data_IF_009984677633
#
_entry.id   IF_009984677633
#
_cell.length_a   1.000
_cell.length_b   1.000
_cell.length_c   1.000
_cell.angle_alpha   90.00
_cell.angle_beta   90.00
_cell.angle_gamma   90.00
#
_symmetry.space_group_name_H-M   'P 1'
#
loop_
_entity.id
_entity.type
_entity.pdbx_description
1 polymer ?
#
# COMPACT_ATOMS: atom_id res chain seq x y z
N UNK A 1 -33.28 43.77 12.46
CA UNK A 1 -32.91 44.76 11.59
C UNK A 1 -32.20 44.48 10.32
N UNK A 2 -32.13 44.33 9.44
CA UNK A 2 -31.93 44.17 8.07
C UNK A 2 -31.20 45.34 7.22
N UNK A 3 -30.01 45.70 7.32
CA UNK A 3 -29.22 46.33 6.59
C UNK A 3 -28.38 45.79 5.31
N UNK A 4 -29.20 45.91 3.96
CA UNK A 4 -28.82 45.43 2.94
C UNK A 4 -27.68 46.49 2.22
N UNK A 5 -26.46 46.10 1.90
CA UNK A 5 -25.77 47.01 1.03
C UNK A 5 -25.19 46.41 -0.05
N UNK A 6 -25.94 46.67 -1.14
CA UNK A 6 -26.01 46.45 -2.60
C UNK A 6 -24.60 47.08 -3.71
N UNK A 7 -23.56 46.60 -3.76
CA UNK A 7 -22.43 46.67 -4.83
C UNK A 7 -22.42 45.37 -5.82
N UNK A 8 -23.20 45.43 -7.08
CA UNK A 8 -22.44 44.87 -7.99
C UNK A 8 -22.82 43.20 -8.16
N UNK A 9 -24.18 42.78 -8.29
CA UNK A 9 -24.13 41.61 -9.61
C UNK A 9 -23.36 40.07 -9.36
N UNK A 10 -23.36 39.82 -8.08
CA UNK A 10 -24.01 38.48 -7.92
C UNK A 10 -24.53 37.57 -6.82
N UNK A 11 -25.38 37.70 -6.68
CA UNK A 11 -26.08 37.20 -5.47
C UNK A 11 -25.58 35.41 -5.35
N UNK A 12 -24.50 35.15 -3.57
CA UNK A 12 -24.39 33.79 -3.72
C UNK A 12 -25.11 33.42 -2.29
N UNK A 13 -26.12 32.21 -2.38
CA UNK A 13 -27.00 32.17 -1.48
C UNK A 13 -25.81 30.74 -0.52
N UNK A 14 -25.33 31.13 0.66
CA UNK A 14 -25.19 30.48 1.86
C UNK A 14 -26.16 29.43 2.40
N UNK A 15 -26.44 28.07 1.62
CA UNK A 15 -27.03 27.69 2.67
C UNK A 15 -26.03 26.74 3.89
N UNK A 16 -26.71 26.86 5.02
CA UNK A 16 -25.92 26.37 6.07
C UNK A 16 -26.61 24.66 6.47
N UNK A 17 -25.46 23.73 6.08
CA UNK A 17 -26.12 22.07 5.67
C UNK A 17 -25.39 21.24 6.91
N UNK A 18 -25.20 22.03 8.06
CA UNK A 18 -24.25 21.66 8.93
C UNK A 18 -25.44 20.69 10.39
N UNK A 19 -26.45 20.93 10.22
CA UNK A 19 -27.53 20.05 11.16
C UNK A 19 -28.53 19.03 11.05
N UNK A 20 -28.11 18.49 9.69
CA UNK A 20 -29.13 17.20 9.10
C UNK A 20 -28.51 16.18 9.39
N UNK A 21 -26.96 16.20 8.74
CA UNK A 21 -26.73 14.45 8.82
C UNK A 21 -26.61 13.46 10.18
N UNK A 22 -26.91 13.90 11.17
CA UNK A 22 -26.45 13.44 12.42
C UNK A 22 -28.31 12.09 12.76
N UNK A 23 -28.87 12.56 12.40
CA UNK A 23 -30.08 12.09 12.62
C UNK A 23 -30.64 10.68 11.53
N UNK A 24 -30.32 10.60 10.38
CA UNK A 24 -30.32 10.22 9.80
C UNK A 24 -29.36 8.58 10.10
N UNK A 25 -28.74 8.83 10.73
CA UNK A 25 -27.50 7.48 11.16
C UNK A 25 -28.16 6.80 12.05
N UNK A 26 -28.76 7.44 12.90
CA UNK A 26 -29.91 6.90 13.81
C UNK A 26 -30.79 5.84 13.52
N UNK A 27 -31.31 6.16 12.37
CA UNK A 27 -33.19 5.75 11.93
C UNK A 27 -32.58 4.22 11.05
N UNK A 28 -31.45 4.25 10.62
CA UNK A 28 -31.01 3.07 9.95
C UNK A 28 -30.68 1.82 11.02
N UNK A 29 -30.39 2.53 11.92
CA UNK A 29 -30.03 1.28 12.97
C UNK A 29 -31.41 0.72 13.43
N UNK A 30 -32.32 1.09 13.56
CA UNK A 30 -33.39 0.79 14.11
C UNK A 30 -34.50 -0.68 13.75
N UNK A 31 -34.06 -0.18 12.24
CA UNK A 31 -35.21 -1.11 11.21
C UNK A 31 -34.30 -2.25 10.72
N UNK A 32 -33.28 -2.50 11.11
CA UNK A 32 -31.97 -3.61 11.04
C UNK A 32 -32.89 -5.01 11.74
N UNK A 33 -32.69 -4.21 13.17
CA UNK A 33 -32.78 -4.96 14.64
C UNK A 33 -34.46 -5.65 14.52
N UNK A 34 -35.34 -5.53 13.79
CA UNK A 34 -36.76 -5.94 14.43
C UNK A 34 -37.00 -7.30 12.88
N UNK A 35 -36.31 -7.61 12.26
CA UNK A 35 -36.27 -8.45 11.36
C UNK A 35 -36.02 -10.16 11.37
N UNK A 36 -35.52 -10.30 12.72
CA UNK A 36 -34.98 -11.49 13.21
C UNK A 36 -35.97 -12.39 14.27
N UNK A 37 -37.32 -12.06 14.37
CA UNK A 37 -37.74 -12.61 15.11
C UNK A 37 -39.02 -13.13 14.88
N UNK A 38 -39.83 -13.93 14.28
CA UNK A 38 -40.93 -14.35 13.54
C UNK A 38 -40.23 -15.37 12.07
N UNK A 39 -40.29 -16.55 12.96
CA UNK A 39 -40.59 -17.92 12.33
C UNK A 39 -40.10 -19.16 13.48
N UNK A 40 -41.11 -19.17 14.45
CA UNK A 40 -41.14 -20.42 15.58
C UNK A 40 -42.54 -20.70 15.28
N UNK A 41 -43.59 -21.13 14.29
CA UNK A 41 -44.83 -21.46 14.55
C UNK A 41 -44.82 -22.95 13.85
N UNK A 42 -44.97 -24.17 14.82
CA UNK A 42 -44.95 -25.15 14.24
C UNK A 42 -46.68 -25.41 13.15
N UNK A 43 -46.93 -26.25 12.43
CA UNK A 43 -47.87 -26.53 12.25
C UNK A 43 -47.29 -28.79 11.76
N UNK A 44 -48.25 -28.97 12.35
CA UNK A 44 -48.01 -30.58 12.22
C UNK A 44 -49.05 -30.88 11.08
N UNK A 45 -48.48 -30.79 9.67
CA UNK A 45 -49.74 -31.93 9.69
C UNK A 45 -48.72 -33.04 8.19
N UNK A 46 -49.37 -34.16 8.51
CA UNK A 46 -48.32 -35.48 8.06
C UNK A 46 -48.84 -35.75 6.53
N UNK A 47 -48.28 -35.24 5.59
CA UNK A 47 -48.12 -35.83 4.32
C UNK A 47 -46.52 -35.91 4.22
N UNK A 48 -46.78 -37.64 3.66
CA UNK A 48 -45.86 -38.02 3.27
C UNK A 48 -44.90 -37.18 1.99
N UNK A 49 -44.09 -36.78 2.19
CA UNK A 49 -43.17 -36.14 0.87
C UNK A 49 -41.76 -36.87 0.82
N UNK A 50 -41.20 -36.70 -0.24
CA UNK A 50 -40.29 -38.09 -0.31
C UNK A 50 -39.33 -37.25 0.53
N UNK A 51 -37.89 -38.22 1.01
CA UNK A 51 -37.21 -37.59 2.31
C UNK A 51 -36.29 -37.11 1.20
N UNK A 52 -36.06 -35.72 0.82
CA UNK A 52 -35.38 -34.79 0.51
C UNK A 52 -34.29 -34.95 1.39
N UNK A 53 -33.32 -35.37 1.14
CA UNK A 53 -32.25 -35.72 2.22
C UNK A 53 -31.43 -34.13 2.23
N UNK A 54 -32.32 -33.40 2.96
CA UNK A 54 -31.43 -32.18 3.24
C UNK A 54 -29.57 -32.15 4.10
N UNK A 55 -29.08 -31.62 2.81
CA UNK A 55 -27.62 -31.66 3.05
C UNK A 55 -27.32 -30.56 4.35
N UNK A 56 -26.19 -30.65 4.57
CA UNK A 56 -25.43 -30.54 5.85
C UNK A 56 -25.59 -28.76 5.62
N UNK A 57 -25.50 -28.23 6.62
CA UNK A 57 -25.66 -26.59 6.51
C UNK A 57 -24.40 -25.92 7.46
N UNK A 58 -23.53 -25.39 6.99
CA UNK A 58 -22.19 -24.78 7.85
C UNK A 58 -22.12 -23.22 7.68
N UNK A 59 -22.15 -22.86 8.98
CA UNK A 59 -22.50 -20.92 9.23
C UNK A 59 -20.90 -21.01 9.55
N UNK A 60 -19.85 -20.16 8.66
CA UNK A 60 -18.60 -20.25 8.57
C UNK A 60 -18.92 -18.53 9.04
N UNK A 61 -18.10 -17.75 10.43
CA UNK A 61 -18.11 -16.75 10.62
C UNK A 61 -16.26 -16.32 10.37
N UNK A 62 -15.37 -15.51 10.20
CA UNK A 62 -14.42 -15.13 9.84
C UNK A 62 -14.15 -14.51 11.34
N UNK A 63 -12.93 -14.46 12.06
CA UNK A 63 -12.58 -13.87 13.23
C UNK A 63 -12.00 -12.25 12.88
N UNK A 64 -12.06 -11.67 13.60
CA UNK A 64 -11.19 -9.98 13.63
C UNK A 64 -11.95 -9.44 12.13
N UNK A 65 -13.02 -9.31 11.47
CA UNK A 65 -13.52 -8.85 10.68
C UNK A 65 -14.96 -8.13 10.77
N UNK A 66 -14.71 -6.50 10.75
CA UNK A 66 -16.18 -6.52 10.72
C UNK A 66 -17.03 -6.64 9.44
N UNK A 67 -17.73 -7.15 9.32
CA UNK A 67 -18.71 -8.02 8.49
C UNK A 67 -18.73 -7.16 7.57
N UNK A 68 -18.74 -7.51 6.29
CA UNK A 68 -18.73 -7.48 4.57
C UNK A 68 -18.02 -8.27 4.27
N UNK A 69 -18.66 -8.94 2.55
CA UNK A 69 -17.89 -9.43 1.75
C UNK A 69 -17.32 -8.62 0.43
N UNK A 70 -16.03 -8.32 0.74
CA UNK A 70 -15.32 -8.13 0.07
C UNK A 70 -13.79 -7.40 0.56
N UNK A 71 -12.54 -7.37 0.55
CA UNK A 71 -11.30 -7.13 0.98
C UNK A 71 -11.11 -5.43 0.57
N UNK A 72 -11.79 -4.99 1.07
CA UNK A 72 -11.46 -3.07 0.83
C UNK A 72 -10.38 -2.97 1.99
N UNK A 73 -9.64 -2.08 1.23
CA UNK A 73 -8.54 -1.37 2.01
C UNK A 73 -9.01 0.30 2.23
N UNK A 74 -9.33 0.10 3.66
CA UNK A 74 -9.87 1.20 4.69
C UNK A 74 -8.41 1.41 5.64
N UNK A 75 -7.36 2.11 5.05
CA UNK A 75 -6.53 2.71 5.95
C UNK A 75 -5.61 1.79 6.73
N UNK A 76 -5.56 0.03 6.26
CA UNK A 76 -5.03 -0.72 6.89
C UNK A 76 -5.77 -1.64 7.73
N UNK A 77 -6.95 -1.55 7.77
CA UNK A 77 -8.04 -2.38 8.21
C UNK A 77 -8.59 -3.41 6.92
N UNK A 78 -8.11 -4.56 6.74
CA UNK A 78 -8.69 -5.59 5.70
C UNK A 78 -9.93 -6.18 6.41
N UNK A 79 -11.11 -6.34 5.70
CA UNK A 79 -12.43 -6.78 6.09
C UNK A 79 -12.62 -7.79 5.12
N UNK A 80 -12.62 -9.16 5.44
CA UNK A 80 -12.90 -10.45 4.73
C UNK A 80 -13.98 -10.73 4.81
N UNK A 81 -15.22 -11.23 3.86
CA UNK A 81 -16.50 -11.88 3.75
C UNK A 81 -16.15 -12.78 2.50
N UNK A 82 -17.55 -13.93 2.87
CA UNK A 82 -17.87 -14.77 1.84
C UNK A 82 -18.71 -14.71 1.06
N UNK A 83 -17.93 -14.20 -0.52
CA UNK A 83 -19.49 -14.21 -1.74
C UNK A 83 -20.05 -15.23 -1.92
N UNK A 84 -21.63 -15.10 -2.77
CA UNK A 84 -22.39 -15.87 -3.55
C UNK A 84 -21.43 -16.97 -3.85
N UNK A 85 -21.42 -17.89 -4.13
CA UNK A 85 -20.98 -19.08 -4.35
C UNK A 85 -19.57 -19.65 -4.01
N UNK A 86 -19.22 -18.98 -3.13
CA UNK A 86 -17.56 -18.92 -2.75
C UNK A 86 -17.63 -20.46 -2.03
N UNK A 87 -16.63 -21.13 -2.24
CA UNK A 87 -16.58 -22.73 -1.90
C UNK A 87 -15.80 -22.81 -0.47
N UNK A 88 -16.16 -23.73 0.56
CA UNK A 88 -15.26 -24.14 1.78
C UNK A 88 -15.15 -25.89 1.66
N UNK A 89 -13.95 -26.29 1.68
CA UNK A 89 -13.42 -27.32 1.96
C UNK A 89 -13.66 -27.76 3.27
N UNK A 90 -14.63 -28.74 3.65
CA UNK A 90 -14.97 -29.22 5.06
C UNK A 90 -14.63 -30.63 5.35
N UNK A 91 -14.14 -31.11 6.40
CA UNK A 91 -13.51 -32.33 6.48
C UNK A 91 -13.60 -32.61 8.47
N UNK A 92 -13.85 -33.93 8.37
CA UNK A 92 -13.24 -34.07 9.77
C UNK A 92 -12.31 -35.60 10.22
N UNK A 93 -11.82 -36.28 11.48
CA UNK A 93 -11.26 -37.47 11.86
C UNK A 93 -12.18 -38.66 11.46
N UNK A 94 -13.00 -38.59 10.76
CA UNK A 94 -13.89 -39.87 9.94
C UNK A 94 -14.09 -39.86 8.81
N UNK A 95 -13.64 -39.00 8.09
CA UNK A 95 -13.46 -39.11 6.93
C UNK A 95 -12.49 -38.92 6.36
N UNK A 96 -12.39 -39.78 4.64
CA UNK A 96 -10.95 -39.62 3.80
C UNK A 96 -11.03 -38.12 3.50
N UNK A 97 -12.17 -37.94 2.46
CA UNK A 97 -12.12 -36.76 1.84
C UNK A 97 -13.30 -35.50 2.71
N UNK A 98 -12.54 -34.41 2.05
CA UNK A 98 -13.02 -32.98 1.72
C UNK A 98 -14.23 -32.95 1.74
N UNK A 99 -15.79 -32.63 1.99
CA UNK A 99 -16.78 -32.56 1.43
C UNK A 99 -16.56 -30.50 1.07
N UNK A 100 -17.11 -30.45 -0.15
CA UNK A 100 -17.57 -29.07 -0.87
C UNK A 100 -18.63 -28.79 -0.32
N UNK A 101 -19.00 -27.56 0.78
CA UNK A 101 -19.67 -26.63 0.87
C UNK A 101 -19.75 -25.14 0.10
N UNK A 102 -20.89 -25.20 -0.13
CA UNK A 102 -21.18 -23.73 -1.23
C UNK A 102 -21.81 -22.84 -0.59
N UNK A 103 -21.68 -21.36 -0.81
CA UNK A 103 -22.32 -19.90 0.07
C UNK A 103 -23.62 -19.98 -0.74
N UNK A 104 -24.66 -20.16 -0.48
CA UNK A 104 -25.68 -19.35 -1.68
C UNK A 104 -26.30 -17.90 -1.13
N UNK A 105 -25.28 -17.23 -0.28
CA UNK A 105 -25.63 -16.10 -0.31
C UNK A 105 -25.72 -15.54 1.29
N UNK A 106 -26.25 -16.98 2.31
CA UNK A 106 -26.50 -16.74 3.64
C UNK A 106 -25.82 -17.75 4.46
N UNK A 107 -25.80 -18.64 4.31
CA UNK A 107 -24.47 -20.26 4.64
C UNK A 107 -24.30 -20.80 3.62
N UNK A 108 -23.40 -21.36 3.67
CA UNK A 108 -22.57 -22.68 3.18
C UNK A 108 -23.35 -23.94 3.23
N UNK A 109 -23.70 -24.55 2.33
CA UNK A 109 -24.57 -26.03 2.15
C UNK A 109 -24.12 -26.89 1.03
N UNK A 110 -23.99 -28.18 1.51
CA UNK A 110 -23.78 -29.39 0.51
C UNK A 110 -24.59 -30.30 0.66
N UNK A 111 -24.59 -30.97 0.04
CA UNK A 111 -25.56 -32.10 -0.43
C UNK A 111 -25.05 -33.56 -0.39
N UNK A 112 -23.44 -33.82 -0.40
CA UNK A 112 -22.79 -34.48 0.01
C UNK A 112 -22.19 -35.49 1.06
N UNK A 113 -22.23 -34.11 1.55
CA UNK A 113 -21.62 -34.01 3.32
C UNK A 113 -22.74 -35.21 4.20
N UNK A 114 -22.69 -36.37 5.05
CA UNK A 114 -23.36 -36.93 6.26
C UNK A 114 -22.66 -36.46 7.13
N UNK A 115 -23.79 -36.15 8.25
CA UNK A 115 -23.65 -36.18 9.46
C UNK A 115 -22.92 -37.47 10.38
N UNK A 116 -22.16 -37.70 11.01
CA UNK A 116 -21.27 -38.57 11.21
C UNK A 116 -21.76 -39.01 12.78
N UNK A 117 -22.05 -40.50 12.68
CA UNK A 117 -23.02 -41.19 14.27
C UNK A 117 -21.98 -41.09 15.52
N UNK A 118 -20.73 -40.45 15.52
CA UNK A 118 -19.89 -40.22 16.56
C UNK A 118 -19.78 -38.76 16.63
N UNK A 119 -18.98 -38.08 17.93
CA UNK A 119 -18.54 -36.66 17.80
C UNK A 119 -17.14 -36.81 16.61
N UNK A 120 -17.07 -35.92 16.15
CA UNK A 120 -16.03 -35.66 15.33
C UNK A 120 -15.24 -34.22 15.13
N UNK A 121 -14.32 -33.98 15.09
CA UNK A 121 -13.33 -32.68 14.87
C UNK A 121 -13.52 -32.33 13.55
N UNK A 122 -14.39 -31.14 13.66
CA UNK A 122 -14.91 -30.88 11.85
C UNK A 122 -13.48 -29.62 11.81
N UNK A 123 -12.67 -29.56 10.75
CA UNK A 123 -12.16 -28.69 10.33
C UNK A 123 -12.63 -27.96 8.95
N UNK A 124 -12.69 -26.40 8.77
CA UNK A 124 -12.68 -26.47 7.57
C UNK A 124 -12.13 -24.98 7.14
N UNK A 125 -11.70 -25.37 5.65
CA UNK A 125 -10.35 -24.81 4.55
C UNK A 125 -10.84 -23.58 3.43
N UNK A 126 -10.83 -22.18 3.58
CA UNK A 126 -11.27 -21.52 2.06
C UNK A 126 -9.58 -21.20 1.33
N UNK A 127 -9.70 -20.69 0.38
CA UNK A 127 -10.91 -21.19 -0.76
C UNK A 127 -10.76 -22.64 -0.85
N UNK A 128 -10.17 -23.35 -0.15
CA UNK A 128 -10.22 -24.87 -0.44
C UNK A 128 -8.73 -25.61 0.36
N UNK A 129 -8.76 -26.92 -0.05
CA UNK A 129 -7.80 -27.73 0.40
C UNK A 129 -6.41 -27.65 0.15
N UNK A 130 -5.58 -26.67 -1.18
CA UNK A 130 -4.32 -26.58 -2.02
C UNK A 130 -4.61 -25.19 -2.97
N UNK A 131 -3.84 -24.58 -2.25
CA UNK A 131 -3.97 -22.79 -2.81
C UNK A 131 -2.31 -22.72 -2.77
N UNK A 132 -2.25 -22.62 -4.42
CA UNK A 132 -1.38 -22.56 -5.60
C UNK A 132 -0.82 -20.90 -5.35
N UNK A 133 0.51 -20.43 -4.53
CA UNK A 133 0.54 -19.30 -4.64
C UNK A 133 1.60 -18.31 -5.59
N UNK A 134 2.14 -19.33 -6.47
CA UNK A 134 2.44 -18.99 -7.60
C UNK A 134 1.66 -18.26 -8.66
N UNK A 135 2.37 -17.32 -9.72
CA UNK A 135 1.80 -16.72 -10.59
C UNK A 135 1.04 -15.81 -10.17
N UNK A 136 0.70 -15.02 -9.17
CA UNK A 136 -0.73 -14.54 -8.78
C UNK A 136 -0.47 -13.10 -9.65
N UNK A 137 -1.63 -12.12 -9.67
CA UNK A 137 -2.20 -11.25 -10.81
C UNK A 137 -1.45 -9.88 -10.30
N UNK A 138 -1.26 -9.52 -8.85
CA UNK A 138 -1.21 -8.37 -8.42
C UNK A 138 -2.15 -7.90 -7.57
N UNK A 139 -3.00 -8.50 -8.50
CA UNK A 139 -3.95 -7.12 -7.95
C UNK A 139 -5.00 -7.62 -6.64
N UNK A 140 -5.16 -6.54 -6.51
CA UNK A 140 -5.75 -6.24 -5.01
C UNK A 140 -7.22 -7.02 -5.02
N UNK A 141 -7.77 -6.98 -6.02
CA UNK A 141 -9.24 -7.37 -5.84
C UNK A 141 -8.95 -9.40 -6.18
N UNK A 142 -7.89 -9.78 -6.57
CA UNK A 142 -7.58 -10.85 -6.70
C UNK A 142 -7.06 -11.91 -5.13
N UNK A 143 -6.81 -10.84 -4.45
CA UNK A 143 -5.83 -11.08 -3.20
C UNK A 143 -7.09 -12.46 -2.12
N UNK A 144 -8.41 -12.32 -2.56
CA UNK A 144 -9.08 -13.02 -1.96
C UNK A 144 -8.85 -14.20 -2.36
N UNK A 145 -8.91 -14.83 -3.36
CA UNK A 145 -9.06 -15.93 -4.23
C UNK A 145 -7.93 -16.99 -3.49
N UNK A 146 -6.35 -15.98 -2.74
CA UNK A 146 -5.67 -16.76 -2.83
C UNK A 146 -5.31 -16.24 -0.86
N UNK A 147 -6.64 -15.72 -0.66
CA UNK A 147 -6.79 -15.64 1.73
C UNK A 147 -7.40 -17.08 2.03
N UNK A 148 -6.46 -16.94 2.74
CA UNK A 148 -6.19 -18.96 3.01
C UNK A 148 -6.79 -18.77 4.60
N UNK A 149 -8.06 -19.20 4.92
CA UNK A 149 -8.51 -19.59 5.87
C UNK A 149 -9.02 -20.50 6.34
N UNK A 150 -8.28 -20.86 8.01
CA UNK A 150 -8.77 -21.96 8.66
C UNK A 150 -9.56 -22.21 9.54
N UNK A 151 -10.48 -23.22 10.42
CA UNK A 151 -10.85 -22.99 11.65
C UNK A 151 -11.65 -24.61 11.70
N UNK A 152 -11.49 -25.07 12.96
CA UNK A 152 -12.60 -26.20 13.34
C UNK A 152 -13.31 -25.82 14.76
N UNK A 153 -14.08 -26.96 14.82
CA UNK A 153 -15.36 -27.01 15.44
C UNK A 153 -15.70 -27.97 16.36
N UNK A 154 -15.67 -28.35 17.55
CA UNK A 154 -15.75 -29.66 17.67
C UNK A 154 -17.91 -29.81 17.76
N UNK A 155 -18.02 -31.56 17.29
CA UNK A 155 -18.87 -31.72 16.23
C UNK A 155 -20.08 -31.59 17.10
N UNK A 156 -21.04 -31.24 15.78
CA UNK A 156 -21.92 -31.31 16.10
C UNK A 156 -22.58 -33.05 16.65
N UNK A 157 -23.16 -33.51 17.68
CA UNK A 157 -23.45 -34.44 17.79
C UNK A 157 -24.97 -35.03 17.10
N UNK A 158 -25.33 -35.88 17.28
CA UNK A 158 -26.19 -36.54 16.10
C UNK A 158 -27.47 -35.91 16.07
N UNK A 159 -28.44 -35.34 15.37
CA UNK A 159 -29.33 -34.40 15.20
C UNK A 159 -29.61 -33.08 14.99
N UNK A 160 -27.78 -32.37 14.86
CA UNK A 160 -27.73 -30.79 14.28
C UNK A 160 -27.79 -30.87 12.74
N UNK A 161 -28.27 -29.97 12.30
CA UNK A 161 -28.59 -29.88 10.74
C UNK A 161 -27.40 -28.81 10.53
N UNK A 162 -26.30 -28.20 11.21
CA UNK A 162 -25.53 -27.49 10.73
C UNK A 162 -24.21 -27.52 11.63
N UNK A 163 -22.83 -27.35 11.30
CA UNK A 163 -21.95 -26.32 11.38
C UNK A 163 -21.80 -25.38 12.29
N UNK A 164 -21.18 -24.64 13.11
CA UNK A 164 -20.73 -23.62 13.23
C UNK A 164 -19.26 -23.56 13.74
N UNK A 165 -18.66 -22.75 12.39
CA UNK A 165 -17.24 -22.63 12.67
C UNK A 165 -16.72 -20.98 12.75
N UNK A 166 -15.41 -20.70 13.50
CA UNK A 166 -15.05 -19.21 13.20
C UNK A 166 -13.42 -19.85 12.78
N UNK A 167 -13.59 -18.94 11.48
CA UNK A 167 -12.08 -19.55 10.33
C UNK A 167 -11.29 -18.26 10.57
N UNK A 168 -9.99 -18.01 10.77
CA UNK A 168 -8.83 -17.40 10.94
C UNK A 168 -7.91 -17.35 9.91
N UNK A 169 -7.55 -15.99 9.83
CA UNK A 169 -6.66 -16.30 8.44
C UNK A 169 -5.08 -16.39 8.86
N UNK A 170 -4.56 -17.37 7.50
CA UNK A 170 -3.03 -17.97 7.91
C UNK A 170 -2.44 -17.69 6.68
N UNK A 171 -2.64 -16.53 6.40
CA UNK A 171 -1.90 -15.76 5.27
C UNK A 171 -1.60 -14.17 5.59
N UNK A 172 -0.45 -13.53 5.53
CA UNK A 172 -0.08 -12.63 4.94
C UNK A 172 -0.36 -11.75 3.88
N UNK A 173 -0.28 -10.36 3.49
CA UNK A 173 -0.36 -9.92 2.31
C UNK A 173 0.85 -8.80 2.15
N UNK A 174 1.49 -9.05 1.01
CA UNK A 174 2.38 -7.84 0.95
C UNK A 174 2.29 -7.00 -0.26
N UNK A 175 2.37 -5.99 -0.15
CA UNK A 175 1.90 -4.77 -0.84
C UNK A 175 3.68 -3.82 -1.51
N UNK A 176 3.76 -4.35 -2.52
CA UNK A 176 4.90 -3.96 -3.66
C UNK A 176 4.22 -2.81 -3.84
N UNK A 177 5.45 -1.68 -3.46
CA UNK A 177 5.66 -0.48 -4.19
C UNK A 177 6.60 0.07 -4.36
N UNK A 178 7.06 1.21 -5.30
CA UNK A 178 8.21 1.68 -5.77
C UNK A 178 8.77 0.74 -6.98
N UNK A 179 7.54 0.42 -7.85
CA UNK A 179 7.75 -0.43 -9.08
C UNK A 179 7.84 0.66 -10.35
N UNK A 180 8.97 0.68 -10.99
CA UNK A 180 9.04 1.70 -11.74
C UNK A 180 8.47 0.99 -13.41
N UNK A 181 7.89 1.57 -14.57
CA UNK A 181 7.89 1.24 -15.76
C UNK A 181 9.08 0.79 -16.40
N UNK A 182 8.66 -0.69 -17.02
CA UNK A 182 10.11 -1.90 -17.40
C UNK A 182 10.66 -2.13 -16.69
N UNK A 183 10.65 -2.23 -15.49
CA UNK A 183 11.81 -2.88 -14.52
C UNK A 183 10.85 -3.99 -14.58
N UNK A 184 11.75 -5.57 -14.16
CA UNK A 184 11.54 -6.30 -13.93
C UNK A 184 11.12 -6.69 -12.60
N UNK A 185 9.96 -6.78 -12.12
CA UNK A 185 9.68 -7.23 -10.67
C UNK A 185 9.31 -8.66 -10.74
N UNK A 186 9.97 -9.28 -10.08
CA UNK A 186 10.26 -11.02 -9.94
C UNK A 186 9.94 -11.21 -8.16
N UNK A 187 8.93 -11.48 -7.80
CA UNK A 187 8.63 -11.67 -6.45
C UNK A 187 9.02 -13.33 -5.90
N UNK A 188 10.14 -13.62 -5.35
CA UNK A 188 9.82 -15.05 -4.98
C UNK A 188 9.91 -14.82 -3.21
N UNK A 189 9.67 -16.05 -3.05
CA UNK A 189 9.47 -16.17 -1.46
C UNK A 189 10.66 -17.59 -0.78
N UNK A 190 11.43 -17.80 0.16
CA UNK A 190 11.96 -18.58 0.74
C UNK A 190 11.09 -18.68 2.34
N UNK A 191 11.57 -20.15 2.56
CA UNK A 191 11.24 -20.79 3.98
C UNK A 191 12.07 -21.60 4.12
N UNK A 192 12.94 -21.86 5.27
CA UNK A 192 14.10 -23.04 5.02
C UNK A 192 14.68 -23.10 4.06
N UNK A 193 15.41 -21.99 3.30
CA UNK A 193 16.04 -22.53 1.96
C UNK A 193 15.09 -22.63 0.64
N UNK A 194 13.73 -23.06 0.57
CA UNK A 194 12.92 -23.56 -0.27
C UNK A 194 12.28 -22.44 -0.66
N UNK A 195 12.02 -22.33 -2.12
CA UNK A 195 10.73 -21.70 -2.64
C UNK A 195 9.25 -21.47 -1.92
N UNK A 196 9.03 -20.65 -1.87
CA UNK A 196 7.31 -21.36 -1.43
C UNK A 196 6.45 -21.66 -2.90
N UNK A 197 5.23 -22.08 -2.95
CA UNK A 197 4.64 -22.63 -3.90
C UNK A 197 3.29 -22.14 -3.70
N UNK A 198 2.86 -22.70 -2.25
CA UNK A 198 1.74 -23.15 -2.15
C UNK A 198 1.27 -23.24 -0.79
N UNK A 199 0.19 -23.77 -0.49
CA UNK A 199 -0.33 -23.59 0.84
C UNK A 199 -0.99 -25.23 0.90
N UNK A 200 -1.30 -25.89 1.57
CA UNK A 200 -2.12 -27.49 1.81
C UNK A 200 -2.55 -27.38 3.07
N UNK A 201 -3.90 -27.68 2.87
CA UNK A 201 -5.02 -28.04 4.56
C UNK A 201 -4.16 -29.21 5.22
N UNK A 202 -4.08 -29.13 6.38
CA UNK A 202 -3.36 -30.05 7.65
C UNK A 202 -5.08 -31.00 7.91
N UNK A 203 -5.15 -32.24 7.84
CA UNK A 203 -6.08 -32.97 8.20
C UNK A 203 -6.08 -32.83 9.73
N UNK A 204 -7.29 -32.69 10.05
CA UNK A 204 -7.82 -32.83 11.24
C UNK A 204 -6.96 -31.78 12.09
N UNK A 205 -6.69 -30.79 11.28
CA UNK A 205 -6.11 -29.43 12.26
C UNK A 205 -6.28 -28.52 11.63
N UNK A 206 -7.01 -26.77 12.24
CA UNK A 206 -7.35 -25.94 11.59
C UNK A 206 -6.07 -25.07 10.77
N UNK A 207 -5.33 -25.52 9.96
CA UNK A 207 -4.29 -24.77 9.87
C UNK A 207 -3.80 -25.21 8.20
N UNK A 208 -2.89 -24.62 7.80
CA UNK A 208 -1.81 -25.18 6.67
C UNK A 208 -0.80 -25.69 6.36
N UNK A 209 -0.07 -26.50 5.81
CA UNK A 209 1.28 -26.52 5.60
C UNK A 209 2.01 -25.52 4.39
N UNK A 210 2.71 -25.25 4.39
CA UNK A 210 3.23 -24.49 3.45
C UNK A 210 4.34 -25.60 2.63
N UNK A 211 3.69 -25.04 1.33
CA UNK A 211 4.11 -26.26 0.04
C UNK A 211 5.56 -25.35 -0.08
N UNK A 212 6.37 -26.00 -0.47
CA UNK A 212 7.50 -25.68 -1.09
C UNK A 212 8.20 -26.28 -2.53
N UNK A 213 9.43 -25.43 -3.34
CA UNK A 213 9.68 -25.74 -4.15
C UNK A 213 11.26 -25.77 -4.04
N UNK A 214 12.37 -26.80 -4.66
CA UNK A 214 13.67 -26.87 -4.59
C UNK A 214 13.67 -26.15 -5.73
N UNK A 215 13.33 -26.03 -6.19
CA UNK A 215 14.15 -24.94 -7.55
C UNK A 215 12.76 -23.30 -8.02
N UNK A 216 13.38 -22.47 -8.33
CA UNK A 216 12.62 -20.98 -8.17
C UNK A 216 11.85 -21.00 -8.60
N UNK A 217 10.52 -20.84 -8.25
CA UNK A 217 9.32 -20.22 -8.58
C UNK A 217 8.80 -18.73 -7.77
N UNK A 218 8.43 -17.93 -8.91
CA UNK A 218 7.78 -16.69 -8.55
C UNK A 218 6.14 -16.54 -8.37
N UNK A 219 6.09 -15.94 -6.90
CA UNK A 219 4.97 -15.31 -6.51
C UNK A 219 4.03 -14.31 -7.86
N UNK A 220 5.26 -13.75 -7.92
CA UNK A 220 4.60 -12.20 -8.70
C UNK A 220 5.90 -11.87 -10.04
N UNK A 221 5.21 -11.71 -11.29
CA UNK A 221 6.24 -11.59 -11.89
C UNK A 221 5.25 -10.54 -12.66
N UNK A 222 6.12 -9.07 -13.13
CA UNK A 222 5.61 -8.13 -13.33
C UNK A 222 6.78 -7.15 -14.33
N UNK A 223 6.09 -5.69 -15.42
CA UNK A 223 7.23 -5.20 -15.73
C UNK A 223 6.29 -3.77 -15.86
N UNK A 224 5.56 -3.76 -15.53
CA UNK A 224 4.20 -2.15 -15.63
C UNK A 224 5.16 -1.42 -14.18
N UNK A 225 5.30 -0.30 -14.22
CA UNK A 225 4.38 0.63 -12.88
C UNK A 225 3.08 0.40 -12.03
N UNK A 226 3.83 0.33 -10.97
CA UNK A 226 2.13 0.30 -9.76
C UNK A 226 2.07 -0.41 -8.59
N UNK A 227 1.23 -1.05 -7.95
CA UNK A 227 1.03 -1.38 -6.50
C UNK A 227 0.66 -2.78 -7.07
N UNK A 228 1.54 -3.57 -6.52
CA UNK A 228 1.45 -5.03 -6.34
C UNK A 228 0.69 -5.26 -4.43
N UNK A 229 -0.37 -7.00 -5.01
CA UNK A 229 -0.55 -6.79 -4.42
C UNK A 229 0.01 -8.53 -4.15
N UNK A 230 0.68 -9.34 -2.82
CA UNK A 230 1.09 -10.40 -3.02
C UNK A 230 0.69 -11.59 -1.76
N UNK A 231 -0.07 -12.77 -1.42
CA UNK A 231 -0.49 -13.26 -0.47
C UNK A 231 0.41 -14.16 -0.45
N UNK A 232 1.27 -13.89 1.19
CA UNK A 232 2.29 -15.46 1.39
C UNK A 232 2.03 -15.86 2.79
N UNK A 233 2.52 -17.17 3.24
CA UNK A 233 2.15 -17.46 4.33
C UNK A 233 2.44 -16.56 5.59
N UNK A 234 1.78 -17.05 6.67
CA UNK A 234 2.11 -16.47 7.97
C UNK A 234 2.36 -17.40 8.83
N UNK A 235 3.12 -16.87 9.80
CA UNK A 235 3.81 -17.60 11.27
C UNK A 235 4.69 -18.23 10.56
N UNK A 236 5.58 -18.04 9.60
CA UNK A 236 6.47 -19.13 9.17
C UNK A 236 7.88 -17.91 8.66
N UNK A 237 8.76 -18.07 9.09
CA UNK A 237 9.82 -17.13 8.65
C UNK A 237 10.01 -16.91 6.97
N UNK A 238 9.95 -15.90 7.12
CA UNK A 238 10.18 -15.82 5.28
C UNK A 238 11.20 -15.23 4.72
N UNK A 239 12.40 -15.01 3.90
CA UNK A 239 13.18 -14.35 3.10
C UNK A 239 12.12 -14.09 1.73
N UNK A 240 11.71 -12.53 1.21
CA UNK A 240 11.18 -12.25 0.25
C UNK A 240 12.70 -11.79 -0.53
N UNK A 241 12.56 -12.05 -2.24
CA UNK A 241 13.66 -11.26 -3.32
C UNK A 241 12.85 -10.59 -4.36
N UNK A 242 13.17 -9.67 -4.50
CA UNK A 242 13.16 -9.34 -6.36
C UNK A 242 13.96 -9.80 -6.78
N UNK A 243 13.53 -11.21 -8.02
CA UNK A 243 14.58 -11.87 -8.70
C UNK A 243 15.70 -12.43 -7.52
N UNK A 244 17.14 -12.58 -7.55
CA UNK A 244 18.19 -12.72 -6.82
C UNK A 244 18.65 -11.73 -5.49
N UNK A 245 17.90 -10.48 -5.68
CA UNK A 245 18.48 -9.61 -4.47
C UNK A 245 16.84 -9.43 -3.33
N UNK A 246 17.90 -9.99 -2.34
CA UNK A 246 17.33 -10.00 -0.83
C UNK A 246 16.20 -8.34 -0.68
N UNK A 247 15.26 -8.70 -0.67
CA UNK A 247 14.17 -7.41 -0.19
C UNK A 247 14.52 -7.68 1.68
N UNK A 248 13.74 -8.10 2.25
CA UNK A 248 13.31 -8.69 3.63
C UNK A 248 13.59 -9.62 3.49
N UNK A 249 14.23 -10.41 5.29
CA UNK A 249 13.66 -11.27 5.35
C UNK A 249 13.25 -11.19 7.58
N UNK A 250 11.87 -11.90 7.50
CA UNK A 250 11.19 -11.69 8.41
C UNK A 250 12.06 -12.13 9.73
N UNK A 251 10.85 -11.67 11.31
CA UNK A 251 11.65 -12.20 12.28
C UNK A 251 11.14 -14.28 12.11
N UNK A 252 11.79 -14.35 13.54
CA UNK A 252 11.39 -16.04 13.32
C UNK A 252 9.80 -16.55 13.28
N UNK A 253 9.27 -15.80 13.70
CA UNK A 253 7.91 -15.89 14.09
C UNK A 253 7.17 -15.46 13.14
N UNK A 254 7.73 -15.42 11.59
CA UNK A 254 6.88 -14.90 10.57
C UNK A 254 6.27 -13.50 10.10
N UNK A 255 5.48 -13.37 9.41
CA UNK A 255 4.25 -12.28 9.37
C UNK A 255 3.31 -12.99 10.56
N UNK A 256 2.11 -11.84 10.99
CA UNK A 256 0.98 -12.13 11.73
C UNK A 256 0.25 -12.23 9.99
N UNK A 257 -0.62 -13.06 10.37
CA UNK A 257 -1.72 -13.53 9.62
C UNK A 257 -2.94 -12.69 9.65
N UNK A 258 -3.47 -12.03 8.56
CA UNK A 258 -4.58 -11.26 8.63
C UNK A 258 -4.14 -9.80 8.53
N UNK A 259 -2.95 -9.70 8.10
CA UNK A 259 -2.09 -8.07 8.56
C UNK A 259 -1.74 -8.07 6.91
N UNK A 260 -1.69 -6.71 6.60
CA UNK A 260 -0.72 -6.27 5.17
C UNK A 260 0.83 -5.84 5.51
N UNK A 261 1.90 -5.81 4.51
CA UNK A 261 3.16 -5.77 4.95
C UNK A 261 3.70 -4.85 3.58
N UNK A 262 3.72 -3.39 4.15
CA UNK A 262 4.60 -2.47 2.75
C UNK A 262 6.12 -3.14 2.45
N UNK A 263 6.52 -3.06 1.24
CA UNK A 263 7.58 -3.20 0.76
C UNK A 263 8.43 -2.46 -0.45
N UNK A 264 8.78 -1.50 -0.74
CA UNK A 264 9.61 -1.02 -1.84
C UNK A 264 10.07 -1.98 -2.44
N UNK A 265 10.28 -2.04 -3.95
CA UNK A 265 10.71 -2.77 -4.57
C UNK A 265 12.52 -2.62 -5.03
N UNK A 266 12.98 -1.20 -4.62
CA UNK A 266 13.68 -0.40 -4.36
C UNK A 266 13.98 0.17 -3.29
N UNK A 267 15.42 0.62 -2.93
CA UNK A 267 15.55 1.45 -1.25
C UNK A 267 14.82 3.19 -2.16
N UNK A 268 14.21 3.87 -1.39
CA UNK A 268 13.74 4.82 -1.57
C UNK A 268 14.67 5.43 -1.07
N UNK A 269 15.37 5.79 0.30
CA UNK A 269 16.94 5.86 1.06
C UNK A 269 17.62 5.54 0.54
N UNK A 270 18.87 6.32 0.47
CA UNK A 270 20.15 5.41 0.81
C UNK A 270 21.65 6.49 1.23
N UNK A 271 22.59 5.92 0.98
CA UNK A 271 23.66 6.84 0.69
C UNK A 271 24.61 6.68 -0.30
N UNK A 272 25.20 7.22 -0.96
CA UNK A 272 26.37 7.32 -2.33
C UNK A 272 27.69 7.56 -1.96
N UNK A 273 28.65 6.82 -2.60
CA UNK A 273 29.94 8.06 -2.76
C UNK A 273 29.63 9.41 -3.35
N UNK A 274 30.41 10.08 -2.16
CA UNK A 274 30.91 11.73 -3.20
C UNK A 274 32.03 11.76 -3.03
N UNK A 275 32.97 12.47 -4.44
CA UNK A 275 34.57 13.11 -3.45
C UNK A 275 34.42 14.48 -3.57
N UNK A 276 34.42 14.72 -2.31
CA UNK A 276 35.11 16.34 -2.08
C UNK A 276 36.22 16.71 -1.76
N UNK A 277 37.03 17.70 -2.28
CA UNK A 277 37.97 17.90 -2.00
C UNK A 277 39.20 17.13 -1.75
N UNK A 278 38.93 16.34 -2.86
CA UNK A 278 39.90 14.54 -2.80
C UNK A 278 39.93 13.66 -2.30
N UNK A 279 38.58 13.91 -1.28
CA UNK A 279 38.56 12.93 -0.36
C UNK A 279 37.15 12.15 -0.40
N UNK A 280 36.73 11.10 -0.59
CA UNK A 280 35.56 9.77 -0.43
C UNK A 280 35.28 10.37 0.89
N UNK A 281 33.27 10.48 0.65
CA UNK A 281 32.90 10.50 1.78
C UNK A 281 31.27 10.18 1.23
N UNK A 282 30.64 9.35 2.10
CA UNK A 282 29.06 8.85 1.96
C UNK A 282 28.32 10.09 1.95
N UNK A 283 27.60 10.22 0.92
CA UNK A 283 26.04 11.44 1.05
C UNK A 283 24.92 10.99 1.02
N UNK A 284 23.81 11.28 1.85
CA UNK A 284 22.88 10.55 2.02
C UNK A 284 21.81 11.00 0.28
N UNK A 285 20.86 9.83 -0.01
CA UNK A 285 19.60 10.46 -0.52
C UNK A 285 18.65 10.31 -0.80
N UNK A 286 17.79 11.01 -1.13
CA UNK A 286 16.31 10.36 -1.16
C UNK A 286 15.18 10.19 -2.09
N UNK A 287 14.20 9.54 -2.83
CA UNK A 287 13.72 9.68 -3.74
C UNK A 287 12.21 10.04 -3.02
N UNK A 288 11.65 10.72 -3.33
CA UNK A 288 9.91 11.44 -3.05
C UNK A 288 8.98 10.78 -3.80
N UNK A 289 9.01 10.17 -4.92
CA UNK A 289 7.68 9.11 -5.75
C UNK A 289 8.68 8.00 -6.77
N UNK A 290 7.78 7.08 -7.16
CA UNK A 290 8.33 6.00 -7.97
C UNK A 290 9.08 6.73 -9.10
N UNK A 291 10.45 6.39 -9.79
CA UNK A 291 10.30 6.64 -11.06
C UNK A 291 11.45 8.55 -10.66
N UNK A 292 11.35 9.31 -9.33
CA UNK A 292 11.31 10.07 -9.56
C UNK A 292 12.88 10.83 -9.44
N UNK A 293 13.40 11.50 -9.33
CA UNK A 293 15.23 11.62 -8.83
C UNK A 293 15.19 10.96 -7.61
N UNK A 294 16.69 10.54 -7.51
CA UNK A 294 17.48 10.60 -5.97
C UNK A 294 18.33 11.78 -5.42
N UNK A 295 17.51 12.65 -5.25
CA UNK A 295 17.73 13.94 -4.37
C UNK A 295 18.95 13.77 -3.34
N UNK A 296 19.92 14.10 -3.30
CA UNK A 296 20.74 14.90 -1.76
C UNK A 296 19.46 15.01 -0.58
N UNK A 297 20.06 14.55 0.62
CA UNK A 297 19.66 14.89 1.39
C UNK A 297 20.05 16.81 2.06
N UNK A 298 21.09 17.05 1.27
CA UNK A 298 21.84 18.45 1.86
C UNK A 298 22.37 18.98 0.33
N UNK A 299 22.03 20.54 -0.17
CA UNK A 299 22.86 21.19 -0.66
C UNK A 299 24.39 20.99 -0.80
N UNK A 300 25.51 21.39 -1.87
CA UNK A 300 26.62 21.48 -2.03
C UNK A 300 26.72 22.86 -0.90
N UNK A 301 28.14 22.49 0.19
CA UNK A 301 27.94 23.26 1.07
C UNK A 301 28.27 24.88 0.51
N UNK A 302 28.60 25.72 -0.13
CA UNK A 302 28.84 26.58 -0.74
C UNK A 302 27.93 26.83 -2.49
N UNK A 303 27.35 28.16 -2.69
CA UNK A 303 26.57 28.91 -3.78
C UNK A 303 27.42 28.58 -4.82
N UNK A 304 26.72 28.27 -6.23
CA UNK A 304 28.39 27.64 -7.55
C UNK A 304 27.57 28.84 -8.21
N UNK A 305 28.04 29.28 -9.15
CA UNK A 305 28.17 29.89 -10.73
C UNK A 305 27.70 28.69 -11.67
N UNK A 306 26.43 29.28 -12.67
CA UNK A 306 26.23 28.17 -13.43
C UNK A 306 27.43 26.77 -14.04
N UNK A 307 28.23 27.24 -14.27
CA UNK A 307 29.63 26.44 -15.30
C UNK A 307 29.83 25.61 -14.38
N UNK A 308 30.04 26.13 -13.00
CA UNK A 308 30.66 24.78 -11.79
C UNK A 308 29.70 24.30 -11.56
N UNK A 309 28.09 24.63 -11.42
CA UNK A 309 27.12 23.75 -11.16
C UNK A 309 26.86 22.76 -12.08
N UNK A 310 27.38 23.08 -13.37
CA UNK A 310 27.14 22.34 -14.68
C UNK A 310 27.92 21.42 -15.09
N UNK A 311 29.44 21.39 -14.79
CA UNK A 311 30.33 20.44 -14.47
C UNK A 311 30.18 18.76 -14.44
N UNK A 312 30.53 18.26 -15.32
CA UNK A 312 30.39 16.65 -15.57
C UNK A 312 31.17 15.55 -14.79
N UNK A 313 31.42 14.23 -14.10
CA UNK A 313 32.30 13.30 -14.17
C UNK A 313 32.73 13.89 -12.72
N UNK A 314 33.89 13.51 -12.93
CA UNK A 314 34.90 13.63 -11.64
C UNK A 314 35.25 15.71 -11.66
N UNK A 315 34.63 16.02 -12.25
CA UNK A 315 34.91 17.56 -11.90
C UNK A 315 33.90 18.09 -11.81
N UNK A 316 32.79 17.54 -11.20
CA UNK A 316 31.95 17.99 -10.80
C UNK A 316 32.04 18.09 -8.62
N UNK A 317 31.38 19.28 -8.31
CA UNK A 317 31.65 19.59 -7.12
C UNK A 317 31.42 18.15 -6.08
N UNK A 318 30.34 17.26 -6.39
CA UNK A 318 30.50 15.82 -5.40
C UNK A 318 31.17 14.71 -6.36
N UNK A 319 31.53 14.90 -7.26
CA UNK A 319 32.07 13.54 -8.17
C UNK A 319 31.29 13.37 -9.16
N UNK A 320 31.93 12.18 -9.70
CA UNK A 320 31.04 11.47 -10.88
C UNK A 320 30.01 10.78 -10.57
N UNK A 321 29.48 10.31 -9.25
CA UNK A 321 28.25 9.89 -8.99
C UNK A 321 26.84 10.93 -9.01
N UNK A 322 27.33 12.40 -8.93
CA UNK A 322 26.26 12.94 -8.64
C UNK A 322 26.33 14.19 -9.59
N UNK A 323 25.41 15.11 -9.98
CA UNK A 323 25.04 16.11 -10.65
C UNK A 323 23.93 16.82 -10.76
N UNK A 324 24.05 18.55 -10.77
CA UNK A 324 22.75 19.32 -10.68
C UNK A 324 21.87 18.56 -11.27
N UNK A 325 20.39 18.71 -10.67
CA UNK A 325 19.33 18.10 -11.43
C UNK A 325 18.79 19.30 -12.26
N UNK A 326 18.12 18.57 -13.29
CA UNK A 326 17.23 19.12 -14.65
C UNK A 326 16.37 19.73 -13.90
N UNK A 327 15.62 20.92 -15.04
CA UNK A 327 14.45 21.57 -14.66
C UNK A 327 13.79 20.51 -14.35
N UNK A 328 13.06 19.58 -14.83
CA UNK A 328 11.92 18.05 -14.97
C UNK A 328 12.17 18.07 -13.39
N UNK A 329 13.07 17.60 -13.19
CA UNK A 329 13.52 16.98 -11.29
C UNK A 329 12.57 17.60 -10.84
N UNK A 330 13.01 19.17 -11.00
CA UNK A 330 12.88 20.21 -9.58
C UNK A 330 11.42 20.48 -10.22
N UNK A 331 10.30 20.25 -10.94
CA UNK A 331 9.21 20.69 -10.94
C UNK A 331 8.29 20.12 -9.97
N UNK A 332 8.75 19.27 -8.96
CA UNK A 332 7.63 18.68 -7.61
C UNK A 332 7.38 20.26 -6.77
N UNK A 333 8.37 21.45 -6.51
CA UNK A 333 8.34 22.02 -6.31
C UNK A 333 7.05 22.61 -6.52
N UNK A 334 6.73 22.90 -7.95
CA UNK A 334 5.52 23.78 -8.32
C UNK A 334 4.38 22.53 -8.11
N UNK A 335 4.00 21.79 -7.78
CA UNK A 335 3.40 20.94 -7.67
C UNK A 335 2.13 21.20 -6.17
N UNK A 336 2.51 22.18 -5.56
CA UNK A 336 1.41 22.31 -3.97
C UNK A 336 0.65 23.29 -4.54
N UNK A 337 1.32 23.89 -5.40
CA UNK A 337 -0.08 25.01 -5.63
C UNK A 337 -1.14 24.82 -6.81
N UNK A 338 -1.21 23.82 -7.34
CA UNK A 338 -2.58 22.90 -8.03
C UNK A 338 -2.48 21.49 -7.41
N UNK A 339 -2.90 19.99 -7.80
CA UNK A 339 -3.29 19.40 -7.43
C UNK A 339 -2.01 18.66 -6.82
N UNK A 340 -1.56 18.10 -5.70
CA UNK A 340 -0.15 17.24 -5.47
C UNK A 340 -0.52 16.38 -6.41
N UNK A 341 0.31 15.61 -6.49
CA UNK A 341 0.76 14.70 -7.51
C UNK A 341 1.71 13.65 -7.07
N UNK A 342 2.86 13.97 -6.71
CA UNK A 342 3.82 13.48 -6.15
C UNK A 342 4.04 13.77 -4.70
N UNK A 343 4.17 15.51 -4.38
CA UNK A 343 4.86 16.16 -3.25
C UNK A 343 3.81 16.58 -2.60
N UNK A 344 3.77 16.84 -1.33
CA UNK A 344 3.24 17.55 -0.45
C UNK A 344 4.38 19.13 -0.28
N UNK A 345 4.09 20.36 0.55
CA UNK A 345 4.85 20.89 0.71
C UNK A 345 4.37 21.51 1.85
N UNK A 346 5.35 22.22 2.99
CA UNK A 346 4.71 22.63 4.42
C UNK A 346 6.16 23.34 4.57
N UNK A 347 5.51 24.33 5.24
CA UNK A 347 6.78 25.12 5.63
C UNK A 347 6.98 25.48 7.25
N UNK A 348 8.53 25.18 7.38
CA UNK A 348 9.30 24.93 8.88
C UNK A 348 10.59 25.40 8.53
N UNK A 349 10.49 25.51 10.27
CA UNK A 349 12.19 25.44 10.77
C UNK A 349 13.06 24.76 10.98
N UNK A 350 13.70 24.06 10.35
CA UNK A 350 15.33 23.06 10.63
C UNK A 350 16.19 23.56 11.43
N UNK A 351 16.94 23.17 12.82
CA UNK A 351 17.97 23.96 13.33
C UNK A 351 17.88 25.16 12.97
N UNK A 352 16.97 26.06 13.04
CA UNK A 352 17.30 27.68 13.22
C UNK A 352 17.24 28.31 11.60
N UNK A 353 17.04 27.40 10.61
CA UNK A 353 16.73 28.16 9.15
C UNK A 353 15.73 27.58 8.57
N UNK A 354 15.05 28.61 8.09
CA UNK A 354 13.46 28.41 7.55
C UNK A 354 13.76 28.08 6.42
N UNK A 355 12.60 26.93 5.87
CA UNK A 355 12.91 26.33 4.40
C UNK A 355 11.50 25.49 3.86
N UNK A 356 11.38 25.23 3.32
CA UNK A 356 10.06 23.99 2.64
C UNK A 356 10.52 22.75 2.75
N UNK A 357 10.05 22.20 2.85
CA UNK A 357 9.93 20.47 3.48
C UNK A 357 8.68 19.84 2.61
N UNK A 358 9.37 19.36 1.43
CA UNK A 358 8.99 18.48 0.29
C UNK A 358 8.57 16.81 1.22
N UNK A 359 7.17 16.53 0.54
CA UNK A 359 7.17 15.17 1.85
C UNK A 359 6.55 14.54 0.51
N UNK A 360 6.66 13.08 -0.09
CA UNK A 360 6.10 12.15 -0.94
C UNK A 360 5.00 11.77 -0.61
N UNK A 361 4.10 11.53 -1.57
CA UNK A 361 2.56 11.22 -1.23
C UNK A 361 2.16 10.08 -1.61
N UNK A 362 2.88 9.54 -2.66
CA UNK A 362 2.41 8.00 -3.02
C UNK A 362 3.17 6.97 -2.32
N UNK A 363 2.66 5.86 -2.01
CA UNK A 363 2.88 4.63 -1.54
C UNK A 363 3.51 4.38 -0.98
N UNK A 364 4.57 4.41 -0.12
CA UNK A 364 6.30 3.78 -0.14
C UNK A 364 7.20 4.84 -0.10
N UNK A 365 6.61 6.29 -0.11
CA UNK A 365 7.15 7.33 -0.24
C UNK A 365 6.98 8.50 0.70
N UNK A 366 5.68 8.22 1.21
CA UNK A 366 5.06 9.26 2.96
C UNK A 366 6.15 9.46 4.35
N UNK A 367 7.17 8.98 4.05
CA UNK A 367 8.25 8.60 4.99
C UNK A 367 9.50 10.09 4.36
N UNK A 368 9.53 10.08 3.27
CA UNK A 368 10.36 10.68 2.29
C UNK A 368 10.29 12.26 2.49
N UNK A 369 11.46 13.06 2.69
CA UNK A 369 11.35 14.41 2.53
C UNK A 369 12.27 14.63 2.15
N UNK A 370 12.40 16.04 1.41
CA UNK A 370 13.44 16.64 1.00
C UNK A 370 13.43 18.15 1.81
N UNK A 371 14.17 19.07 2.52
CA UNK A 371 14.21 20.33 2.37
C UNK A 371 14.66 21.17 2.02
N UNK A 372 14.50 21.77 1.13
CA UNK A 372 15.19 22.91 0.89
C UNK A 372 14.99 24.44 1.87
N UNK A 373 16.37 24.93 1.98
CA UNK A 373 16.31 25.74 3.00
C UNK A 373 15.95 27.67 2.40
N UNK A 374 15.52 28.18 2.89
CA UNK A 374 15.50 29.55 2.51
C UNK A 374 16.47 30.26 2.98
N UNK A 375 16.77 31.87 2.20
CA UNK A 375 17.74 32.11 2.95
C UNK A 375 16.73 33.81 3.78
N UNK A 376 16.96 34.69 4.43
CA UNK A 376 16.56 36.11 4.53
C UNK A 376 17.28 37.35 4.28
N UNK A 377 16.42 37.43 3.02
CA UNK A 377 16.88 38.67 2.08
C UNK A 377 16.33 40.31 2.58
N UNK A 378 15.53 40.26 3.50
CA UNK A 378 14.53 40.80 3.71
C UNK A 378 13.26 40.32 3.40
N UNK A 379 12.81 39.19 2.63
CA UNK A 379 12.13 38.03 2.53
C UNK A 379 12.63 36.89 2.40
N UNK A 380 11.98 35.56 2.60
CA UNK A 380 12.57 34.59 2.52
C UNK A 380 12.54 34.20 0.70
N UNK A 381 13.35 33.52 0.61
CA UNK A 381 13.99 33.37 -0.96
C UNK A 381 15.53 32.35 -0.76
N UNK A 382 15.23 31.44 -2.25
CA UNK A 382 16.34 30.36 -2.47
C UNK A 382 16.01 30.55 -4.15
N UNK A 383 17.33 30.41 -4.81
CA UNK A 383 17.35 29.68 -6.17
C UNK A 383 18.49 28.83 -6.05
N UNK A 384 17.92 27.60 -7.05
CA UNK A 384 18.79 26.65 -7.24
C UNK A 384 19.11 26.20 -8.95
N UNK A 385 20.72 26.03 -8.93
CA UNK A 385 20.74 25.79 -10.31
C UNK A 385 20.04 24.56 -10.83
N UNK A 386 19.67 24.60 -12.20
CA UNK A 386 19.54 23.08 -12.78
C UNK A 386 20.42 23.20 -14.01
N UNK A 387 20.29 21.73 -14.79
CA UNK A 387 21.33 21.60 -15.97
C UNK A 387 20.71 22.57 -16.97
N UNK A 388 19.02 22.52 -17.10
CA UNK A 388 18.73 22.93 -17.76
C UNK A 388 18.79 24.33 -18.42
N UNK A 389 19.22 24.23 -19.83
CA UNK A 389 18.98 25.55 -20.49
C UNK A 389 18.30 26.33 -21.09
N UNK A 390 17.89 27.81 -20.85
CA UNK A 390 16.66 28.06 -21.67
C UNK A 390 16.91 28.42 -23.30
N UNK A 391 15.93 28.48 -23.95
CA UNK A 391 15.82 28.60 -25.28
C UNK A 391 16.57 30.12 -25.83
N UNK A 392 16.86 30.57 -24.63
CA UNK A 392 18.04 31.89 -25.43
C UNK A 392 19.41 31.21 -24.47
N UNK A 393 19.61 29.90 -24.49
CA UNK A 393 21.02 29.52 -23.91
C UNK A 393 21.86 29.53 -22.97
N UNK A 394 20.64 30.45 -21.89
CA UNK A 394 21.22 31.31 -20.69
C UNK A 394 20.58 29.78 -19.16
N UNK A 395 21.54 29.96 -18.75
CA UNK A 395 21.00 28.95 -17.10
C UNK A 395 19.61 29.51 -17.41
N UNK A 396 18.97 27.69 -16.47
CA UNK A 396 17.87 28.32 -15.84
C UNK A 396 17.77 27.77 -13.82
N UNK A 397 17.30 28.30 -13.41
CA UNK A 397 17.40 28.76 -12.08
C UNK A 397 15.96 28.20 -11.42
N UNK A 398 15.52 27.34 -10.39
CA UNK A 398 14.44 27.45 -9.67
C UNK A 398 14.76 28.69 -8.59
N UNK A 399 13.46 29.56 -8.74
CA UNK A 399 13.45 30.44 -7.57
C UNK A 399 12.17 30.59 -6.83
N UNK A 400 12.12 30.43 -5.55
CA UNK A 400 11.36 29.86 -4.63
C UNK A 400 11.54 31.12 -3.60
N UNK A 401 10.19 31.67 -3.31
CA UNK A 401 10.06 33.04 -2.81
C UNK A 401 9.14 32.76 -1.76
N UNK A 402 8.89 32.93 -0.21
CA UNK A 402 7.92 32.95 0.79
C UNK A 402 7.52 33.86 1.24
N UNK A 403 6.28 34.40 1.91
CA UNK A 403 5.88 35.11 2.75
C UNK A 403 6.07 34.00 4.40
N UNK A 404 6.60 34.80 5.20
CA UNK A 404 6.48 34.20 6.69
C UNK A 404 5.23 34.84 7.26
N UNK A 405 4.56 35.73 7.26
CA UNK A 405 3.47 36.77 8.12
C UNK A 405 1.96 35.41 7.20
N UNK A 406 1.85 35.57 5.80
CA UNK A 406 0.95 34.87 5.60
C UNK A 406 1.10 33.25 5.38
N UNK A 407 2.21 32.69 5.48
CA UNK A 407 2.66 31.34 5.71
C UNK A 407 2.76 31.18 4.31
N UNK A 408 2.65 31.86 2.93
CA UNK A 408 2.35 31.23 1.69
C UNK A 408 3.64 31.22 0.82
N UNK A 409 3.23 30.18 0.39
CA UNK A 409 4.77 30.83 -0.98
C UNK A 409 4.23 31.63 -2.02
N UNK A 410 5.15 32.70 -2.34
CA UNK A 410 4.64 33.86 -2.68
C UNK A 410 4.97 33.60 -4.53
N UNK A 411 5.80 32.91 -4.15
CA UNK A 411 6.20 32.47 -6.08
C UNK A 411 7.37 31.26 -6.13
N UNK A 412 6.75 30.62 -6.87
CA UNK A 412 8.15 29.45 -7.66
C UNK A 412 7.91 29.55 -9.25
N UNK A 413 8.98 29.99 -9.93
CA UNK A 413 9.35 30.05 -11.01
C UNK A 413 10.84 29.29 -11.49
N UNK A 414 10.62 29.02 -13.24
CA UNK A 414 12.41 28.70 -13.45
C UNK A 414 12.78 30.20 -13.85
N UNK A 415 13.88 31.07 -13.34
CA UNK A 415 14.17 31.86 -14.00
C UNK A 415 15.52 31.65 -15.21
N UNK A 416 14.69 32.15 -16.41
CA UNK A 416 15.77 31.52 -17.52
C UNK A 416 16.33 32.18 -18.15
N UNK A 417 16.34 33.76 -17.34
CA UNK A 417 17.47 34.75 -17.87
C UNK A 417 18.90 34.18 -17.01
N UNK A 418 19.04 33.69 -16.21
CA UNK A 418 20.43 33.17 -15.37
C UNK A 418 21.52 33.31 -16.14
N UNK A 419 22.29 34.15 -15.83
CA UNK A 419 23.65 34.68 -16.65
C UNK A 419 24.38 33.32 -16.70
N UNK A 420 24.63 32.84 -17.63
CA UNK A 420 25.76 31.50 -17.77
C UNK A 420 27.31 31.87 -18.21
N UNK A 421 27.00 32.60 -18.52
CA UNK A 421 29.04 33.57 -19.05
C UNK A 421 29.67 34.41 -17.94
N UNK A 422 30.12 33.71 -17.06
CA UNK A 422 31.30 34.57 -16.34
C UNK A 422 30.62 35.17 -15.32
N UNK A 423 28.98 35.63 -14.86
CA UNK A 423 28.26 36.51 -14.37
C UNK A 423 29.05 35.98 -12.62
N UNK A 424 28.74 36.78 -11.80
CA UNK A 424 28.78 36.92 -10.59
C UNK A 424 27.44 36.60 -10.02
N UNK A 425 26.77 35.63 -10.28
CA UNK A 425 25.56 35.06 -10.11
C UNK A 425 25.89 33.54 -9.47
N UNK A 426 25.61 33.40 -7.83
CA UNK A 426 25.95 32.55 -7.18
C UNK A 426 24.57 31.63 -6.66
N UNK A 427 23.95 30.70 -6.93
CA UNK A 427 23.16 29.84 -6.51
C UNK A 427 23.11 28.45 -5.92
N UNK A 428 22.15 27.83 -4.88
CA UNK A 428 22.71 26.61 -4.62
C UNK A 428 22.14 25.21 -5.59
N UNK A 429 22.72 24.21 -5.36
CA UNK A 429 22.47 23.37 -5.88
C UNK A 429 22.22 22.45 -4.89
N UNK A 430 20.98 21.32 -5.33
CA UNK A 430 20.67 19.91 -4.62
C UNK A 430 21.08 19.15 -5.48
N UNK A 431 22.26 18.41 -4.77
CA UNK A 431 21.90 17.77 -6.29
C UNK A 431 21.78 15.97 -6.33
N UNK A 432 21.99 15.56 -7.57
CA UNK A 432 20.83 14.23 -7.79
C UNK A 432 21.98 13.33 -8.27
N UNK A 433 21.65 12.10 -7.65
CA UNK A 433 22.32 11.14 -8.08
C UNK A 433 22.35 10.25 -9.27
N UNK A 434 23.31 10.33 -10.00
CA UNK A 434 23.44 9.14 -11.68
C UNK A 434 22.73 8.25 -11.02
N UNK A 435 21.70 7.60 -12.00
CA UNK A 435 21.81 6.20 -12.31
C UNK A 435 22.45 5.42 -13.13
#
# INVERSE_FOLDING_TARGET
MVTATTFGSKTFICINTEKQSINMKKILYSVFMLATMVLAACSSDDTTEPDVKRGMVLKANVEDTDTRATITDNEGKWTFAFAKNDMVKVGNDKVESYYTFTNDGTVFTSTDAKQTTEAANWCAFFPGETIVLTNQTGKFADVANKYALAGATASATTGSDGLTVTMKAKVAVLRIVGVNNGENLDINVKTDGKYVSGLKAVKNSADFSVETSPTKVSLLSKKDAGVYYVVVPAGVKLSVYNGEKLMKTTKNTGLNAGKYYTLTSRPTKGTAKATIDGKEVEKSWVQLWPGGPKFAEENVAEKLNWSEATKQGDEYVWGANWRTPTREELTFVAEHTLTPINTKAEVQVQNGVPGILYTGIQPGYTDNTIFLPLEDLGYYHSCYWTTTLSTKNAGTALDIAYDMESKTILQYYFNESASTQGGNTYYWVRPVLRE
#
